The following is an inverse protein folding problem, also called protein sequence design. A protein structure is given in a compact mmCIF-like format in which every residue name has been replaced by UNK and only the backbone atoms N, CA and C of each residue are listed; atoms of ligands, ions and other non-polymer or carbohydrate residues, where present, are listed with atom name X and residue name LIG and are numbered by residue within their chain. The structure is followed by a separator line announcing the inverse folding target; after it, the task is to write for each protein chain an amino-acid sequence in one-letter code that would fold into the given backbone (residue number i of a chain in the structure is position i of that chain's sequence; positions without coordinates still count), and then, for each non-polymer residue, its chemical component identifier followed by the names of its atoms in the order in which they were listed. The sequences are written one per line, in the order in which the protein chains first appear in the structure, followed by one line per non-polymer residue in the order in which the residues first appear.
data_IF_045512296400
#
_entry.id   IF_045512296400
#
_cell.length_a   1.000
_cell.length_b   1.000
_cell.length_c   1.000
_cell.angle_alpha   90.00
_cell.angle_beta   90.00
_cell.angle_gamma   90.00
#
_symmetry.space_group_name_H-M   'P 1'
#
loop_
_entity.id
_entity.type
_entity.pdbx_description
1 polymer ?
#
# COMPACT_ATOMS: atom_id res chain seq x y z
N UNK A 1 -0.66 -83.15 57.59
CA UNK A 1 0.08 -82.93 58.93
C UNK A 1 1.47 -81.92 57.54
N UNK A 2 2.15 -81.31 57.92
CA UNK A 2 3.55 -80.60 57.24
C UNK A 2 3.12 -80.23 55.83
N UNK A 3 2.69 -78.52 55.34
CA UNK A 3 3.30 -77.56 55.31
C UNK A 3 4.72 -77.36 54.36
N UNK A 4 4.58 -77.27 53.29
CA UNK A 4 5.61 -76.23 52.59
C UNK A 4 4.97 -75.52 50.97
N UNK A 5 4.34 -74.26 51.40
CA UNK A 5 3.75 -73.43 50.34
C UNK A 5 5.45 -72.67 49.77
N UNK A 6 5.69 -72.70 48.59
CA UNK A 6 6.90 -71.46 48.28
C UNK A 6 5.96 -70.48 47.66
N UNK A 7 6.69 -69.33 48.50
CA UNK A 7 6.49 -67.85 48.39
C UNK A 7 7.49 -67.45 47.25
N UNK A 8 6.84 -67.03 46.43
CA UNK A 8 7.03 -66.24 44.96
C UNK A 8 7.09 -64.77 45.57
N UNK A 9 8.43 -63.81 45.69
CA UNK A 9 8.21 -62.54 46.16
C UNK A 9 8.42 -62.23 44.64
N UNK A 10 7.22 -61.46 44.16
CA UNK A 10 7.39 -60.44 42.93
C UNK A 10 7.68 -59.37 43.31
N UNK A 11 9.06 -58.44 43.10
CA UNK A 11 9.30 -57.17 42.98
C UNK A 11 8.38 -56.28 42.30
N UNK A 12 7.65 -55.54 43.01
CA UNK A 12 6.73 -53.82 42.34
C UNK A 12 7.93 -53.46 42.72
N UNK A 13 8.21 -52.70 41.60
CA UNK A 13 9.27 -51.71 41.20
C UNK A 13 8.77 -50.23 40.53
N UNK A 14 8.30 -49.87 41.48
CA UNK A 14 7.60 -48.27 41.20
C UNK A 14 7.98 -47.31 40.43
N UNK A 15 7.34 -47.32 38.92
CA UNK A 15 7.80 -46.70 37.77
C UNK A 15 7.44 -45.02 38.19
N UNK A 16 8.28 -44.36 38.48
CA UNK A 16 7.96 -42.99 38.99
C UNK A 16 7.70 -41.86 37.62
N UNK A 17 6.51 -42.07 37.28
CA UNK A 17 6.37 -41.23 35.83
C UNK A 17 6.45 -39.86 36.04
N UNK A 18 8.04 -38.98 35.48
CA UNK A 18 8.41 -37.80 35.61
C UNK A 18 7.83 -37.14 34.28
N UNK A 19 6.55 -36.41 34.95
CA UNK A 19 6.17 -36.05 33.53
C UNK A 19 6.78 -34.17 33.47
N UNK A 20 7.52 -34.20 32.47
CA UNK A 20 8.10 -33.46 32.38
C UNK A 20 7.20 -32.70 31.68
N UNK A 21 6.24 -31.64 32.09
CA UNK A 21 5.60 -30.64 31.64
C UNK A 21 6.33 -29.63 30.61
N UNK A 22 6.56 -29.88 29.44
CA UNK A 22 7.55 -28.23 28.34
C UNK A 22 6.15 -27.63 28.46
N UNK A 23 6.47 -26.33 29.28
CA UNK A 23 5.88 -25.02 29.36
C UNK A 23 7.09 -24.36 27.78
N UNK A 24 6.55 -24.97 26.60
CA UNK A 24 6.76 -23.78 25.47
C UNK A 24 6.14 -22.61 25.86
N UNK A 25 7.57 -21.58 26.49
CA UNK A 25 7.24 -20.42 26.26
C UNK A 25 7.25 -19.87 24.64
N UNK A 26 6.33 -19.82 24.31
CA UNK A 26 5.91 -19.02 22.93
C UNK A 26 5.91 -17.65 23.11
N UNK A 27 7.90 -17.09 22.73
CA UNK A 27 7.76 -15.86 22.22
C UNK A 27 6.86 -15.05 21.41
N UNK A 28 5.78 -14.34 22.06
CA UNK A 28 5.02 -13.89 21.00
C UNK A 28 6.09 -12.61 19.94
N UNK A 29 6.45 -13.15 19.18
CA UNK A 29 6.74 -12.64 18.33
C UNK A 29 5.65 -11.14 17.74
N UNK A 30 6.19 -10.52 18.47
CA UNK A 30 5.48 -9.11 18.42
C UNK A 30 5.54 -8.05 16.76
N UNK A 31 4.53 -8.68 16.26
CA UNK A 31 4.21 -8.46 14.61
C UNK A 31 4.50 -6.67 14.27
N UNK A 32 5.42 -6.76 13.70
CA UNK A 32 5.95 -5.19 12.89
C UNK A 32 4.63 -4.58 12.41
N UNK A 33 4.49 -3.84 13.09
CA UNK A 33 2.80 -2.70 12.79
C UNK A 33 3.08 -1.28 12.43
N UNK A 34 2.17 -1.16 11.38
CA UNK A 34 2.43 0.71 10.78
C UNK A 34 1.51 1.02 11.90
N UNK A 35 1.94 2.31 12.08
CA UNK A 35 1.17 3.09 12.97
C UNK A 35 0.95 4.33 12.57
N UNK A 36 0.77 4.88 10.87
CA UNK A 36 0.07 5.84 10.47
C UNK A 36 1.34 7.60 10.86
N UNK A 37 1.00 7.96 9.55
CA UNK A 37 1.78 9.44 9.17
C UNK A 37 1.71 10.28 10.73
N UNK A 38 0.48 10.00 11.53
CA UNK A 38 0.54 11.08 12.44
C UNK A 38 1.45 10.93 13.81
N UNK A 39 1.77 9.63 14.14
CA UNK A 39 2.54 9.37 14.92
C UNK A 39 3.97 10.22 14.80
N UNK A 40 4.43 9.61 13.55
CA UNK A 40 5.50 9.85 12.84
C UNK A 40 5.50 11.51 12.96
N UNK A 41 4.48 12.46 12.54
CA UNK A 41 4.44 14.00 12.61
C UNK A 41 4.89 14.26 14.40
N UNK A 42 4.24 13.83 15.21
CA UNK A 42 4.80 14.14 16.67
C UNK A 42 6.04 14.17 16.73
N UNK A 43 7.63 13.98 16.04
CA UNK A 43 8.85 14.03 16.53
C UNK A 43 9.71 14.51 15.13
N UNK A 44 8.79 14.53 13.82
CA UNK A 44 9.29 14.65 12.59
C UNK A 44 8.62 15.85 11.79
N UNK A 45 8.16 16.62 12.13
CA UNK A 45 7.27 17.89 11.98
C UNK A 45 7.92 18.56 10.28
N UNK A 46 9.65 18.60 10.20
CA UNK A 46 9.67 19.50 9.06
C UNK A 46 9.71 18.17 7.82
N UNK A 47 9.61 17.00 8.04
CA UNK A 47 9.95 15.74 7.28
C UNK A 47 8.28 15.74 6.59
N UNK A 48 7.36 16.26 7.68
CA UNK A 48 6.12 15.83 7.48
C UNK A 48 5.77 17.07 6.32
N UNK A 49 6.08 18.11 6.82
CA UNK A 49 5.87 19.72 6.18
C UNK A 49 6.63 19.12 4.87
N UNK A 50 7.72 18.54 4.54
CA UNK A 50 8.18 18.38 3.47
C UNK A 50 7.86 17.47 2.04
N UNK A 51 6.98 16.49 2.95
CA UNK A 51 6.11 15.30 2.53
C UNK A 51 4.49 15.93 2.31
N UNK A 52 4.10 16.35 3.06
CA UNK A 52 2.81 17.09 2.53
C UNK A 52 2.60 18.16 1.05
N UNK A 53 1.69 17.83 0.41
CA UNK A 53 1.35 18.44 -0.87
C UNK A 53 2.19 17.83 -2.04
N UNK A 54 3.15 17.04 -1.50
CA UNK A 54 4.06 16.13 -2.60
C UNK A 54 3.15 15.29 -3.44
N UNK A 55 3.31 14.43 -4.66
CA UNK A 55 3.00 13.40 -5.47
C UNK A 55 2.95 12.31 -4.54
N UNK A 56 3.60 11.99 -3.49
CA UNK A 56 3.16 10.77 -2.88
C UNK A 56 1.94 10.54 -2.14
N UNK A 57 1.69 12.26 -1.06
CA UNK A 57 0.68 12.49 -0.30
C UNK A 57 -0.16 12.10 -1.09
N UNK A 58 -0.20 13.04 -2.40
CA UNK A 58 -1.49 13.22 -3.65
C UNK A 58 -1.30 11.76 -4.33
N UNK A 59 -1.15 10.91 -4.04
CA UNK A 59 -0.68 9.95 -5.12
C UNK A 59 -2.20 9.44 -5.00
N UNK A 60 -3.07 9.33 -4.10
CA UNK A 60 -4.49 9.42 -3.90
C UNK A 60 -5.53 9.85 -2.62
N UNK A 61 -6.36 10.78 -3.61
CA UNK A 61 -7.48 11.90 -2.19
C UNK A 61 -8.51 11.15 -2.28
N UNK A 62 -9.33 11.60 -1.14
CA UNK A 62 -10.46 11.35 -0.90
C UNK A 62 -11.64 12.10 -1.48
N UNK A 63 -12.76 11.82 -2.17
CA UNK A 63 -13.77 13.07 -2.65
C UNK A 63 -13.90 14.27 -1.29
N UNK A 64 -13.90 15.36 -2.18
CA UNK A 64 -13.77 16.60 -1.17
C UNK A 64 -12.72 17.40 -0.80
N UNK A 65 -11.54 16.20 -1.20
CA UNK A 65 -9.82 16.71 -0.36
C UNK A 65 -10.15 18.31 -2.26
N UNK A 66 -9.47 19.15 -1.30
CA UNK A 66 -8.86 19.80 -2.17
C UNK A 66 -7.65 19.67 -3.83
N UNK A 67 -7.16 18.63 -3.69
CA UNK A 67 -6.59 18.24 -5.02
C UNK A 67 -7.63 16.94 -5.83
N UNK A 68 -8.21 16.69 -5.49
CA UNK A 68 -9.40 16.12 -5.97
C UNK A 68 -10.23 17.30 -7.54
N UNK A 69 -9.59 17.79 -8.03
CA UNK A 69 -9.47 18.75 -9.06
C UNK A 69 -10.40 18.36 -10.30
N UNK A 70 -10.73 17.65 -10.68
CA UNK A 70 -11.24 16.78 -11.95
C UNK A 70 -13.15 17.40 -11.72
N UNK A 71 -13.29 18.09 -12.53
CA UNK A 71 -14.79 18.37 -12.73
C UNK A 71 -15.95 17.51 -13.04
N UNK A 72 -16.64 17.61 -12.68
CA UNK A 72 -18.25 16.70 -12.60
C UNK A 72 -19.28 17.78 -13.02
N UNK A 73 -19.14 18.81 -13.96
CA UNK A 73 -19.98 19.81 -14.16
C UNK A 73 -20.74 19.19 -15.57
N UNK A 74 -20.81 18.01 -15.96
CA UNK A 74 -21.34 16.97 -16.52
C UNK A 74 -21.02 17.23 -18.66
N UNK A 75 -19.61 16.95 -18.85
CA UNK A 75 -19.23 16.65 -19.66
C UNK A 75 -19.27 15.58 -20.21
N UNK A 76 -18.80 15.27 -21.45
CA UNK A 76 -18.54 14.11 -21.61
C UNK A 76 -18.01 13.21 -22.95
N UNK A 77 -17.55 12.62 -23.10
CA UNK A 77 -16.10 11.58 -23.49
C UNK A 77 -17.37 10.13 -24.21
N UNK A 78 -17.04 10.07 -25.20
CA UNK A 78 -17.87 8.44 -25.51
C UNK A 78 -16.33 8.04 -26.67
N UNK A 79 -15.91 6.93 -26.28
CA UNK A 79 -15.31 6.43 -26.55
C UNK A 79 -15.16 4.46 -26.46
N UNK A 80 -14.48 3.98 -27.39
CA UNK A 80 -14.32 2.19 -26.98
C UNK A 80 -16.08 1.61 -26.70
N UNK A 81 -16.99 2.26 -27.70
CA UNK A 81 -18.34 2.06 -27.21
C UNK A 81 -18.99 2.33 -25.83
N UNK A 82 -18.22 3.29 -25.03
CA UNK A 82 -18.34 3.13 -23.81
C UNK A 82 -18.81 5.30 -23.62
N UNK A 83 -20.22 5.65 -23.33
CA UNK A 83 -20.10 6.71 -23.53
C UNK A 83 -20.17 7.10 -21.78
N UNK A 84 -19.88 8.30 -21.26
CA UNK A 84 -19.29 8.33 -19.81
C UNK A 84 -19.67 9.91 -20.29
N UNK A 85 -20.27 10.02 -18.77
CA UNK A 85 -20.75 11.68 -18.31
C UNK A 85 -20.46 11.79 -17.02
N UNK A 86 -19.95 13.05 -16.50
CA UNK A 86 -19.05 13.60 -15.29
C UNK A 86 -20.03 14.13 -14.98
N UNK A 87 -20.86 14.05 -13.42
CA UNK A 87 -21.69 14.37 -12.98
C UNK A 87 -21.80 14.96 -11.48
N UNK A 88 -22.09 15.68 -10.92
CA UNK A 88 -22.68 15.63 -9.20
C UNK A 88 -23.85 15.16 -9.44
N UNK A 89 -24.31 14.50 -8.24
CA UNK A 89 -25.59 13.97 -7.82
C UNK A 89 -25.41 14.27 -5.82
N UNK A 90 -26.03 14.96 -5.82
CA UNK A 90 -26.36 15.08 -4.03
C UNK A 90 -25.03 15.89 -3.56
N UNK A 91 -23.98 16.63 -3.87
CA UNK A 91 -22.92 17.01 -4.16
C UNK A 91 -21.73 16.12 -3.81
N UNK A 92 -22.43 14.81 -4.35
CA UNK A 92 -21.25 13.73 -4.50
C UNK A 92 -20.68 13.55 -5.84
N UNK A 93 -19.64 13.19 -6.48
CA UNK A 93 -19.05 13.22 -7.78
C UNK A 93 -19.60 11.88 -8.32
N UNK A 94 -20.01 11.80 -9.30
CA UNK A 94 -20.53 10.37 -10.18
C UNK A 94 -20.48 10.50 -12.05
N UNK A 95 -19.68 9.14 -11.98
CA UNK A 95 -20.14 8.77 -13.93
C UNK A 95 -21.10 8.00 -14.21
N UNK A 96 -21.85 8.92 -14.72
CA UNK A 96 -23.11 7.92 -15.78
C UNK A 96 -22.60 7.30 -16.69
N UNK A 97 -22.55 6.39 -17.42
CA UNK A 97 -22.19 5.38 -18.05
C UNK A 97 -22.81 4.68 -19.22
N UNK A 98 -23.00 4.91 -20.09
CA UNK A 98 -24.21 3.78 -20.98
C UNK A 98 -22.95 2.99 -22.08
N UNK A 99 -23.43 1.87 -22.40
CA UNK A 99 -22.61 0.71 -23.19
C UNK A 99 -23.94 0.04 -23.66
N UNK A 100 -23.13 -1.36 -24.22
CA UNK A 100 -24.25 -2.30 -24.87
C UNK A 100 -25.10 -2.77 -23.52
N UNK A 101 -24.75 -2.77 -22.51
CA UNK A 101 -25.45 -3.81 -21.35
C UNK A 101 -26.22 -2.71 -20.47
N UNK A 102 -26.27 -0.91 -21.38
CA UNK A 102 -26.77 -0.34 -20.88
C UNK A 102 -26.77 0.79 -20.04
N UNK A 103 -27.20 1.99 -19.28
CA UNK A 103 -27.28 3.15 -18.72
C UNK A 103 -26.92 2.63 -17.07
N UNK A 104 -26.19 2.99 -16.41
CA UNK A 104 -25.26 2.77 -15.08
C UNK A 104 -24.92 4.34 -14.37
N UNK A 105 -25.00 4.13 -12.88
CA UNK A 105 -24.54 5.10 -12.40
C UNK A 105 -23.86 4.60 -11.86
N UNK A 106 -22.02 5.29 -11.83
CA UNK A 106 -20.48 5.01 -10.97
C UNK A 106 -20.33 5.82 -9.94
N UNK A 107 -20.51 5.60 -9.00
CA UNK A 107 -20.15 6.63 -7.78
C UNK A 107 -18.52 6.72 -7.76
N UNK A 108 -18.08 7.95 -7.47
CA UNK A 108 -16.44 7.85 -8.00
C UNK A 108 -16.33 7.86 -6.15
N UNK A 109 -15.14 7.40 -5.84
CA UNK A 109 -14.55 6.59 -4.38
C UNK A 109 -13.36 7.52 -3.83
N UNK A 110 -12.60 7.79 -4.50
CA UNK A 110 -11.19 7.80 -4.75
C UNK A 110 -11.08 9.33 -6.03
N UNK A 111 -9.80 9.91 -5.67
CA UNK A 111 -9.20 10.05 -7.39
C UNK A 111 -7.38 9.80 -7.01
N UNK A 112 -7.16 9.55 -7.96
CA UNK A 112 -5.87 8.94 -8.43
C UNK A 112 -4.19 9.69 -9.35
N UNK A 113 -3.51 10.13 -8.76
CA UNK A 113 -2.91 11.01 -9.22
C UNK A 113 -3.37 12.81 -9.04
N UNK A 114 -2.18 13.59 -9.43
CA UNK A 114 -2.63 15.24 -9.34
C UNK A 114 -2.66 16.06 -10.27
N UNK A 115 -1.25 15.94 -10.86
CA UNK A 115 -0.56 16.39 -11.99
C UNK A 115 0.23 16.01 -12.67
N UNK A 116 0.30 15.93 -14.32
CA UNK A 116 -0.83 16.65 -15.23
C UNK A 116 -2.23 15.74 -15.30
N UNK A 117 -2.27 14.63 -14.44
CA UNK A 117 -3.37 13.75 -14.98
C UNK A 117 -4.17 12.97 -13.60
N UNK A 118 -5.55 13.13 -13.41
CA UNK A 118 -6.29 12.29 -12.25
C UNK A 118 -7.32 11.56 -12.84
N UNK A 119 -6.86 10.04 -12.71
CA UNK A 119 -7.53 9.64 -12.22
C UNK A 119 -8.62 9.06 -11.54
N UNK A 120 -9.59 8.78 -11.87
CA UNK A 120 -10.74 8.14 -10.87
C UNK A 120 -10.77 6.54 -10.34
N UNK A 121 -11.11 6.10 -9.57
CA UNK A 121 -12.09 5.05 -9.20
C UNK A 121 -13.34 5.04 -8.46
N UNK A 122 -14.01 4.01 -8.97
CA UNK A 122 -15.42 3.90 -9.05
C UNK A 122 -15.61 2.35 -8.28
N UNK A 123 -16.76 1.98 -7.64
CA UNK A 123 -16.77 1.27 -7.18
C UNK A 123 -17.30 -0.05 -8.26
N UNK A 124 -16.61 -1.39 -8.10
CA UNK A 124 -16.74 -2.59 -9.40
C UNK A 124 -17.64 -3.38 -8.38
N UNK A 125 -18.02 -4.50 -8.79
CA UNK A 125 -18.52 -6.10 -7.84
C UNK A 125 -17.56 -6.43 -7.27
N UNK A 126 -17.99 -7.07 -6.45
CA UNK A 126 -16.99 -7.96 -5.54
C UNK A 126 -15.74 -7.47 -4.55
N UNK A 127 -15.95 -6.35 -4.13
CA UNK A 127 -14.85 -5.12 -3.07
C UNK A 127 -14.14 -4.93 -4.51
N UNK A 128 -13.99 -4.78 -5.84
CA UNK A 128 -13.02 -4.24 -6.53
C UNK A 128 -13.34 -2.77 -6.85
N UNK A 129 -12.23 -1.90 -6.77
CA UNK A 129 -12.59 -0.41 -7.48
C UNK A 129 -11.75 -0.61 -8.75
N UNK A 130 -12.31 -0.07 -9.75
CA UNK A 130 -11.80 0.13 -10.98
C UNK A 130 -11.12 1.19 -11.51
N UNK A 131 -10.05 1.70 -11.76
CA UNK A 131 -9.42 2.41 -12.56
C UNK A 131 -10.66 3.23 -13.51
N UNK A 132 -10.98 3.79 -13.25
CA UNK A 132 -11.79 4.79 -14.64
C UNK A 132 -11.25 5.03 -16.09
N UNK A 133 -11.31 4.50 -17.07
CA UNK A 133 -10.57 4.93 -18.33
C UNK A 133 -10.58 5.86 -19.10
N UNK A 134 -11.10 6.49 -17.96
CA UNK A 134 -11.07 8.40 -18.90
C UNK A 134 -10.82 8.80 -17.76
N UNK A 135 -9.73 9.71 -17.70
CA UNK A 135 -8.85 10.23 -16.42
C UNK A 135 -9.46 12.31 -16.99
N UNK A 136 -9.00 12.78 -15.94
CA UNK A 136 -8.63 14.01 -16.35
C UNK A 136 -7.52 14.68 -16.08
N UNK A 137 -7.07 15.41 -17.33
CA UNK A 137 -5.82 16.57 -18.01
C UNK A 137 -6.11 17.65 -17.07
N UNK A 138 -5.08 17.91 -16.44
CA UNK A 138 -5.52 19.49 -16.21
C UNK A 138 -4.75 20.28 -16.80
N UNK A 139 -4.86 21.90 -16.93
CA UNK A 139 -4.28 23.08 -17.84
C UNK A 139 -3.46 22.30 -18.16
N UNK A 140 -1.85 22.17 -17.24
CA UNK A 140 -0.50 21.95 -17.69
C UNK A 140 -0.21 20.70 -18.79
N UNK A 141 -1.22 20.16 -18.59
CA UNK A 141 -1.07 18.60 -19.92
C UNK A 141 -1.10 19.42 -21.38
N UNK A 142 -0.95 18.77 -22.09
CA UNK A 142 -0.50 18.70 -23.34
C UNK A 142 -1.89 18.83 -24.09
N UNK A 143 -2.47 19.81 -24.23
CA UNK A 143 -3.83 19.95 -25.43
C UNK A 143 -4.57 20.48 -24.31
N UNK A 144 -4.28 21.27 -22.57
CA UNK A 144 -5.02 21.50 -22.10
C UNK A 144 -6.08 20.64 -20.77
N UNK A 145 -7.32 21.67 -20.29
CA UNK A 145 -7.41 20.29 -19.39
C UNK A 145 -8.22 20.23 -20.12
N UNK A 146 -9.33 18.69 -19.80
CA UNK A 146 -10.00 17.92 -20.08
C UNK A 146 -10.39 16.61 -19.63
N UNK A 147 -11.62 15.77 -19.60
CA UNK A 147 -11.38 14.69 -20.01
C UNK A 147 -10.94 13.81 -20.96
N UNK A 148 -10.33 12.64 -21.22
CA UNK A 148 -9.60 12.28 -22.32
C UNK A 148 -9.66 10.36 -22.56
N UNK A 149 -10.15 9.79 -23.19
CA UNK A 149 -9.60 8.12 -23.26
C UNK A 149 -8.31 7.46 -23.18
N UNK A 150 -8.10 7.31 -22.26
CA UNK A 150 -6.35 6.86 -21.65
C UNK A 150 -5.73 6.12 -22.92
N UNK A 151 -6.58 5.15 -23.79
CA UNK A 151 -6.55 4.43 -24.84
C UNK A 151 -7.06 4.64 -25.97
N UNK A 152 -6.66 5.62 -26.49
CA UNK A 152 -7.58 6.78 -27.79
C UNK A 152 -7.30 5.55 -29.12
N UNK A 153 -6.51 4.45 -28.99
CA UNK A 153 -6.35 3.76 -30.08
C UNK A 153 -7.39 2.40 -30.23
N UNK A 154 -7.90 2.15 -28.80
CA UNK A 154 -8.65 0.95 -28.60
C UNK A 154 -10.21 1.59 -29.10
N UNK A 155 -10.64 1.09 -30.17
CA UNK A 155 -11.99 1.59 -30.79
C UNK A 155 -13.18 1.04 -30.19
N UNK A 156 -13.01 -0.01 -29.79
CA UNK A 156 -14.20 -0.70 -29.20
C UNK A 156 -13.40 -1.83 -27.81
N UNK A 157 -14.46 -1.33 -26.79
CA UNK A 157 -13.84 -2.26 -25.66
C UNK A 157 -15.10 -2.75 -25.05
N UNK A 158 -15.60 -3.98 -25.32
CA UNK A 158 -17.16 -4.38 -24.96
C UNK A 158 -16.84 -5.66 -23.63
N UNK A 159 -17.88 -5.41 -23.16
CA UNK A 159 -17.83 -5.95 -21.96
C UNK A 159 -17.48 -7.43 -21.54
N UNK A 160 -16.66 -7.67 -20.79
CA UNK A 160 -15.99 -8.99 -20.71
C UNK A 160 -14.53 -8.82 -21.49
N UNK A 161 -13.81 -7.57 -22.29
CA UNK A 161 -12.56 -6.90 -22.37
C UNK A 161 -11.86 -6.82 -21.21
N UNK A 162 -10.45 -7.45 -21.27
CA UNK A 162 -9.61 -6.95 -19.95
C UNK A 162 -9.37 -5.67 -20.17
N UNK A 163 -9.68 -4.23 -21.39
CA UNK A 163 -9.69 -3.29 -21.11
C UNK A 163 -10.84 -2.31 -20.87
N UNK A 164 -12.02 -3.03 -21.37
CA UNK A 164 -13.18 -2.39 -20.58
C UNK A 164 -13.55 -2.06 -19.21
N UNK A 165 -13.64 -0.86 -18.67
CA UNK A 165 -13.86 -0.10 -17.26
C UNK A 165 -14.24 -1.07 -15.94
N UNK A 166 -15.03 -2.22 -16.59
CA UNK A 166 -14.73 -3.09 -15.43
C UNK A 166 -13.95 -4.22 -15.78
N UNK A 167 -13.18 -4.04 -16.64
CA UNK A 167 -12.40 -5.21 -16.68
C UNK A 167 -10.81 -5.64 -16.04
N UNK A 168 -10.16 -6.79 -15.93
CA UNK A 168 -9.02 -6.85 -14.66
C UNK A 168 -8.18 -5.72 -15.48
N UNK A 169 -7.67 -5.23 -16.15
CA UNK A 169 -6.44 -3.97 -16.34
C UNK A 169 -7.18 -2.74 -15.83
N UNK A 170 -8.21 -2.69 -15.53
CA UNK A 170 -8.64 -1.24 -14.61
C UNK A 170 -8.46 -1.88 -13.36
N UNK A 171 -8.21 -2.89 -12.86
CA UNK A 171 -8.30 -3.46 -11.82
C UNK A 171 -7.63 -2.50 -10.40
N UNK A 172 -7.63 -1.61 -9.48
CA UNK A 172 -7.17 -0.95 -8.86
C UNK A 172 -6.35 -1.85 -7.75
N UNK A 173 -6.83 -2.38 -7.35
CA UNK A 173 -6.97 -3.62 -6.16
C UNK A 173 -5.45 -4.47 -6.03
N UNK A 174 -5.40 -5.11 -7.76
CA UNK A 174 -4.31 -5.55 -8.17
C UNK A 174 -3.33 -4.95 -8.55
N UNK A 175 -3.45 -3.84 -9.58
CA UNK A 175 -2.61 -3.25 -10.15
C UNK A 175 -1.68 -2.13 -9.73
N UNK A 176 -2.78 -1.52 -8.96
CA UNK A 176 -2.17 -0.67 -8.19
C UNK A 176 -1.84 -0.30 -6.75
N UNK A 177 -2.89 -0.93 -6.12
CA UNK A 177 -2.79 -0.76 -4.84
C UNK A 177 -1.71 -0.56 -3.46
N UNK A 178 -1.08 -1.61 -4.54
CA UNK A 178 0.10 -1.66 -3.36
C UNK A 178 1.30 -0.93 -3.50
N UNK A 179 1.75 -0.05 -4.51
CA UNK A 179 2.24 0.94 -4.52
C UNK A 179 1.82 2.37 -4.41
N UNK A 180 0.34 2.43 -4.75
CA UNK A 180 -0.36 4.09 -4.09
C UNK A 180 -0.86 3.91 -2.67
N UNK A 181 -1.17 3.34 -2.06
CA UNK A 181 -1.49 3.17 -0.59
C UNK A 181 -0.19 2.93 0.46
N UNK A 182 -0.57 2.55 1.69
CA UNK A 182 0.53 2.52 2.80
C UNK A 182 -0.12 1.32 3.61
N UNK A 183 0.97 0.23 3.88
CA UNK A 183 -0.01 -1.28 5.31
C UNK A 183 -1.04 -1.88 3.95
N UNK A 184 -0.94 -1.89 2.90
CA UNK A 184 -2.24 -2.51 2.21
C UNK A 184 -1.63 -3.70 2.25
N UNK A 185 -2.77 -4.14 2.87
CA UNK A 185 -3.73 -5.97 2.52
C UNK A 185 -4.73 -5.84 1.50
N UNK A 186 -3.92 -6.70 0.01
CA UNK A 186 -4.77 -7.06 -1.10
C UNK A 186 -6.51 -7.89 -0.50
N UNK A 187 -6.32 -8.65 0.36
CA UNK A 187 -7.63 -9.13 0.53
C UNK A 187 -8.03 -9.88 -0.59
N UNK A 188 -7.03 -10.41 -1.34
CA UNK A 188 -8.10 -11.45 -2.68
C UNK A 188 -8.65 -12.75 -2.43
N UNK A 189 -9.32 -13.02 -2.44
CA UNK A 189 -10.04 -14.54 -1.72
C UNK A 189 -10.36 -15.41 -3.04
N UNK A 190 -9.50 -16.26 -3.96
CA UNK A 190 -9.53 -16.70 -5.13
C UNK A 190 -10.53 -17.80 -5.09
N UNK A 191 -11.58 -18.36 -4.05
CA UNK A 191 -12.69 -19.21 -4.08
C UNK A 191 -13.70 -18.42 -4.58
N UNK A 192 -14.08 -17.35 -4.19
CA UNK A 192 -15.05 -16.43 -4.48
C UNK A 192 -14.93 -14.99 -5.32
N UNK A 193 -13.08 -15.04 -5.83
CA UNK A 193 -12.77 -13.74 -6.69
C UNK A 193 -13.17 -12.63 -6.26
N UNK A 194 -12.90 -12.40 -5.33
CA UNK A 194 -13.22 -11.18 -4.17
C UNK A 194 -12.19 -10.77 -3.87
N UNK A 195 -12.16 -9.07 -3.79
CA UNK A 195 -11.00 -8.49 -3.04
C UNK A 195 -11.85 -7.76 -1.50
N UNK A 196 -11.40 -8.00 -0.51
CA UNK A 196 -11.59 -7.27 0.49
C UNK A 196 -10.64 -6.49 0.96
N UNK A 197 -9.82 -5.49 0.82
CA UNK A 197 -8.41 -4.73 0.26
C UNK A 197 -8.69 -3.64 1.68
N UNK A 198 -7.90 -3.39 2.35
CA UNK A 198 -7.83 -2.88 3.25
C UNK A 198 -6.57 -1.76 3.17
N UNK A 199 -6.11 -1.11 3.74
CA UNK A 199 -4.75 -0.04 3.67
C UNK A 199 -4.70 0.68 5.44
N UNK A 200 -3.47 0.88 5.53
CA UNK A 200 -3.22 1.86 6.61
C UNK A 200 -3.56 3.72 6.48
N UNK A 201 -3.41 3.48 5.24
CA UNK A 201 -3.28 5.36 4.64
C UNK A 201 -3.35 4.88 3.08
N UNK A 202 -4.13 5.80 3.15
CA UNK A 202 -4.88 5.47 1.37
C UNK A 202 -4.24 6.43 -0.21
N UNK A 203 -2.51 6.77 0.66
CA UNK A 203 -1.55 7.63 -0.44
C UNK A 203 0.01 6.34 0.41
N UNK A 204 1.43 7.25 -0.58
CA UNK A 204 2.16 7.04 -0.50
C UNK A 204 3.04 8.00 0.74
N UNK A 205 2.75 7.13 1.97
CA UNK A 205 2.77 7.58 3.20
C UNK A 205 4.45 6.99 4.13
N UNK A 206 4.83 7.61 4.82
CA UNK A 206 6.29 7.86 5.55
C UNK A 206 6.10 5.61 5.72
N UNK A 207 5.58 5.15 5.96
CA UNK A 207 6.00 3.91 6.02
C UNK A 207 5.79 2.88 5.49
N UNK A 208 5.30 3.33 3.45
CA UNK A 208 5.49 2.77 2.41
C UNK A 208 7.18 3.25 2.09
N UNK A 209 8.17 3.65 2.39
CA UNK A 209 9.32 3.67 2.46
C UNK A 209 10.08 3.33 3.29
N UNK A 210 9.38 3.56 4.77
CA UNK A 210 10.73 2.94 5.84
C UNK A 210 9.94 1.85 6.47
N UNK A 211 8.85 1.33 5.95
CA UNK A 211 7.96 0.11 6.24
C UNK A 211 7.32 0.38 7.91
N UNK A 212 7.08 -0.63 8.43
CA UNK A 212 6.37 -0.66 9.90
C UNK A 212 7.42 0.07 11.01
N UNK A 213 6.72 0.97 11.29
CA UNK A 213 7.38 1.89 12.63
C UNK A 213 7.27 1.46 14.33
N UNK A 214 6.27 0.36 14.56
CA UNK A 214 5.91 0.00 15.89
C UNK A 214 7.52 -0.08 16.76
N UNK A 215 8.23 -1.23 16.26
CA UNK A 215 9.41 -1.05 16.89
C UNK A 215 10.17 0.32 16.96
N UNK A 216 10.16 1.15 16.16
CA UNK A 216 10.75 2.42 16.11
C UNK A 216 10.33 3.57 17.06
N UNK A 217 8.97 3.70 16.84
CA UNK A 217 8.61 4.28 18.04
C UNK A 217 8.42 3.89 19.55
N UNK A 218 8.63 2.56 19.23
CA UNK A 218 8.65 1.96 20.98
C UNK A 218 9.82 2.82 21.44
N UNK A 219 10.82 1.67 20.68
CA UNK A 219 12.37 2.86 20.60
C UNK A 219 12.44 4.18 21.33
N UNK A 220 11.74 5.02 20.36
CA UNK A 220 12.44 6.48 20.28
C UNK A 220 11.54 7.15 21.34
N UNK A 221 10.42 6.55 21.65
CA UNK A 221 9.47 7.40 23.26
C UNK A 221 10.56 7.12 24.40
N UNK A 222 10.45 5.31 24.36
CA UNK A 222 11.71 4.81 25.68
C UNK A 222 12.56 6.03 25.66
N UNK A 223 13.84 6.32 24.74
CA UNK A 223 14.75 7.24 24.58
C UNK A 223 14.53 8.08 25.22
N UNK A 224 13.35 9.43 24.39
CA UNK A 224 12.97 10.53 25.14
C UNK A 224 13.10 10.70 26.47
N UNK A 225 12.47 9.69 26.96
CA UNK A 225 11.71 9.62 28.78
C UNK A 225 13.31 9.09 29.55
N UNK A 226 14.52 8.93 28.80
CA UNK A 226 15.40 8.11 29.09
C UNK A 226 16.68 9.75 29.70
N UNK A 227 16.99 9.44 31.23
CA UNK A 227 17.95 10.92 31.25
C UNK A 227 18.96 10.56 29.82
N UNK A 228 19.63 11.57 29.68
CA UNK A 228 20.81 11.65 28.21
C UNK A 228 22.18 10.58 28.80
N UNK A 229 22.43 10.62 30.42
CA UNK A 229 23.25 9.46 31.04
C UNK A 229 23.18 8.18 31.06
N UNK A 230 21.92 8.05 30.47
CA UNK A 230 21.09 6.53 30.57
C UNK A 230 20.95 5.76 29.69
N UNK A 231 20.94 6.81 28.24
CA UNK A 231 20.34 6.12 27.01
C UNK A 231 21.29 5.68 26.52
N UNK A 232 21.07 4.16 25.79
CA UNK A 232 21.52 3.07 25.09
C UNK A 232 21.87 3.99 23.49
N UNK A 233 22.30 3.28 23.23
CA UNK A 233 22.35 3.28 21.22
C UNK A 233 21.31 2.95 20.69
N UNK A 234 21.07 3.45 19.42
CA UNK A 234 19.94 2.58 19.03
C UNK A 234 20.20 1.62 18.84
N UNK A 235 18.90 1.06 18.44
CA UNK A 235 19.10 -0.45 17.99
C UNK A 235 18.75 -0.59 16.42
N UNK A 236 19.53 -1.66 16.04
CA UNK A 236 19.55 -1.96 14.43
C UNK A 236 18.64 -1.37 13.82
N UNK A 237 18.92 -0.33 12.29
CA UNK A 237 18.16 0.14 11.50
C UNK A 237 17.06 1.33 12.48
N UNK A 238 17.42 1.73 13.66
CA UNK A 238 16.66 2.73 14.65
C UNK A 238 15.27 2.06 14.64
N UNK A 239 15.19 0.23 14.68
CA UNK A 239 14.07 -0.37 14.67
C UNK A 239 13.24 -0.18 13.77
N UNK A 240 14.03 0.12 12.16
CA UNK A 240 12.87 -0.35 11.31
C UNK A 240 13.66 -1.84 10.45
N UNK A 241 12.38 -2.41 9.77
CA UNK A 241 12.71 -3.40 9.21
C UNK A 241 14.16 -3.66 7.89
N UNK A 242 13.42 -1.78 7.35
CA UNK A 242 14.37 -1.78 6.26
C UNK A 242 15.41 -0.43 6.79
N UNK A 243 16.53 -0.45 6.08
CA UNK A 243 17.90 0.44 6.19
C UNK A 243 17.67 1.53 4.62
N UNK A 244 17.32 2.56 4.64
CA UNK A 244 17.61 3.52 3.28
C UNK A 244 18.63 4.13 3.11
N UNK A 245 19.53 4.01 4.32
CA UNK A 245 20.86 5.08 4.25
C UNK A 245 22.22 4.64 3.82
N UNK A 246 22.41 4.91 2.32
CA UNK A 246 24.04 4.57 2.04
C UNK A 246 24.56 5.81 2.42
N UNK A 247 25.01 6.61 3.02
CA UNK A 247 25.97 7.57 3.37
C UNK A 247 27.66 7.34 2.88
N UNK A 248 27.47 6.51 1.78
CA UNK A 248 28.95 5.96 1.56
C UNK A 248 29.34 6.60 -0.01
N UNK A 249 28.60 7.13 -0.31
CA UNK A 249 28.10 7.37 -2.04
C UNK A 249 28.88 8.54 -2.64
N UNK A 250 30.20 8.47 -3.25
CA UNK A 250 30.40 9.31 -4.14
C UNK A 250 30.11 9.56 -5.84
N UNK A 251 29.49 10.57 -6.53
CA UNK A 251 29.37 10.27 -7.76
C UNK A 251 31.06 10.73 -8.66
N UNK A 252 31.23 10.12 -9.18
CA UNK A 252 32.45 10.16 -9.62
C UNK A 252 32.60 9.99 -11.28
N UNK A 253 33.29 11.13 -12.11
CA UNK A 253 33.12 10.98 -13.42
C UNK A 253 34.29 10.97 -13.34
N UNK A 254 34.70 9.83 -14.61
CA UNK A 254 36.19 9.34 -14.41
C UNK A 254 36.55 10.47 -16.22
N UNK A 255 37.83 10.54 -16.25
CA UNK A 255 38.33 12.20 -17.67
C UNK A 255 37.38 10.72 -19.00
N UNK A 256 36.71 11.69 -19.98
CA UNK A 256 36.29 11.02 -20.94
C UNK A 256 34.75 10.49 -20.62
N UNK A 257 34.83 9.98 -19.94
CA UNK A 257 33.18 9.41 -19.37
C UNK A 257 32.22 10.57 -19.63
N UNK A 258 30.48 10.13 -20.08
CA UNK A 258 29.88 11.05 -20.46
C UNK A 258 28.91 10.72 -19.38
N UNK A 259 28.94 10.18 -18.73
CA UNK A 259 28.04 9.96 -17.30
C UNK A 259 28.87 9.69 -16.11
N UNK A 260 28.15 10.15 -15.11
CA UNK A 260 29.05 9.69 -14.05
C UNK A 260 28.61 8.50 -12.96
N UNK A 261 29.19 7.64 -12.87
CA UNK A 261 28.55 6.67 -11.93
C UNK A 261 29.07 6.78 -10.36
N UNK A 262 28.25 6.09 -9.53
CA UNK A 262 28.60 6.03 -7.97
C UNK A 262 29.70 5.04 -7.60
N UNK A 263 30.08 5.74 -6.70
CA UNK A 263 31.31 4.94 -6.16
C UNK A 263 30.97 4.83 -4.38
N UNK A 264 31.48 3.80 -4.02
CA UNK A 264 31.43 2.55 -4.61
C UNK A 264 29.92 1.87 -5.05
N UNK A 265 30.01 1.04 -5.43
CA UNK A 265 28.81 0.92 -6.58
C UNK A 265 27.96 0.31 -5.27
N UNK A 266 26.21 0.14 -5.53
CA UNK A 266 25.56 -0.17 -4.86
C UNK A 266 25.30 -1.44 -4.27
N UNK A 267 25.67 -1.93 -2.96
CA UNK A 267 25.50 -2.76 -2.34
C UNK A 267 24.56 -3.89 -2.37
N UNK A 268 23.73 -2.66 -2.61
CA UNK A 268 22.11 -3.85 -2.78
C UNK A 268 21.04 -2.32 -3.49
N UNK A 269 20.08 -2.98 -3.63
CA UNK A 269 19.06 -1.78 -4.27
C UNK A 269 17.44 -1.80 -3.34
N UNK A 270 17.94 -1.75 -2.32
CA UNK A 270 17.04 -1.40 -1.56
C UNK A 270 16.34 -0.45 -1.62
N UNK A 271 16.43 0.64 -1.39
CA UNK A 271 15.85 2.10 -1.27
C UNK A 271 15.03 1.96 -2.81
N UNK A 272 15.51 1.39 -4.11
CA UNK A 272 14.99 1.74 -5.22
C UNK A 272 13.82 0.43 -5.53
N UNK A 273 13.72 -1.09 -4.73
CA UNK A 273 13.33 -2.16 -4.39
C UNK A 273 11.91 -1.73 -3.44
N UNK A 274 12.16 -0.91 -2.56
CA UNK A 274 11.00 -0.49 -1.50
C UNK A 274 10.56 1.03 -2.11
N UNK A 275 11.33 1.86 -2.52
CA UNK A 275 10.22 3.10 -3.00
C UNK A 275 10.00 3.33 -4.44
N UNK A 276 10.33 2.45 -4.95
CA UNK A 276 10.31 2.50 -6.89
C UNK A 276 9.83 1.25 -7.33
N UNK A 277 9.00 0.73 -6.44
CA UNK A 277 8.90 -0.54 -6.81
C UNK A 277 7.68 -0.77 -8.30
N UNK A 278 6.93 0.38 -8.33
CA UNK A 278 6.37 0.92 -9.15
C UNK A 278 6.96 2.27 -9.90
#
# INVERSE_FOLDING_TARGET
MTDTHSLLVTRFMPITLLLFGSLTLSSAQESLQHVGRNVCAGCHVEQLSAWSGSHHDLAMTEVGDPAARAPFDGQEVSHGGLLSRFITIDDAPVIEVEDAQGKRSLPVRYFFGVTPCQQILVEGERGRLQSFPVPWADATATGGARWYPLFPEEEETPAGDPMHWSGILNNWNHMCAECHSTGLVKGYDASTDSFNTTWQEIDVSCEACHGPGSQHVSWARKWNDTPENERLAPPDRSGFPVDLVDNRARWVRAEGEKVARRDPPLAHHAETETCARC
#
